data_IF_082768743317
#
_entry.id   IF_082768743317
#
_cell.length_a   1.000
_cell.length_b   1.000
_cell.length_c   1.000
_cell.angle_alpha   90.00
_cell.angle_beta   90.00
_cell.angle_gamma   90.00
#
_symmetry.space_group_name_H-M   'P 1'
#
loop_
_entity.id
_entity.type
_entity.pdbx_description
1 polymer ?
#
# COMPACT_ATOMS: atom_id res chain seq x y z
N UNK A 1 8.30 -10.60 -2.64
CA UNK A 1 8.53 -9.36 -3.41
C UNK A 1 7.81 -8.86 -4.43
N UNK A 2 6.83 -8.73 -4.73
CA UNK A 2 5.87 -8.29 -5.97
C UNK A 2 5.99 -6.69 -5.90
N UNK A 3 6.27 -6.09 -4.99
CA UNK A 3 6.26 -4.60 -4.93
C UNK A 3 7.24 -3.50 -6.03
N UNK A 4 8.88 -4.14 -5.63
CA UNK A 4 9.91 -3.98 -6.73
C UNK A 4 9.56 -4.37 -8.10
N UNK A 5 9.31 -5.55 -8.60
CA UNK A 5 8.91 -5.67 -10.05
C UNK A 5 7.88 -4.88 -10.62
N UNK A 6 7.12 -4.11 -10.17
CA UNK A 6 6.05 -3.66 -10.25
C UNK A 6 6.05 -1.68 -10.47
N UNK A 7 6.95 -1.51 -9.90
CA UNK A 7 7.97 0.28 -10.27
C UNK A 7 8.82 -0.51 -11.42
N UNK A 8 9.60 -1.18 -11.51
CA UNK A 8 10.27 -1.49 -12.72
C UNK A 8 9.33 -1.66 -13.96
N UNK A 9 8.44 -2.02 -14.24
CA UNK A 9 7.49 -2.29 -15.45
C UNK A 9 7.05 -0.78 -15.00
N UNK A 10 6.49 -0.55 -15.00
CA UNK A 10 5.42 1.17 -14.94
C UNK A 10 6.54 1.86 -15.40
N UNK A 11 8.03 2.19 -14.63
CA UNK A 11 9.01 3.26 -15.39
C UNK A 11 9.26 3.11 -16.86
N UNK A 12 9.50 1.51 -17.06
CA UNK A 12 9.89 0.73 -18.36
C UNK A 12 8.79 1.18 -19.73
N UNK A 13 7.47 1.20 -19.13
CA UNK A 13 6.51 1.64 -20.54
C UNK A 13 6.54 3.16 -20.46
N UNK A 14 6.88 4.09 -19.28
CA UNK A 14 7.35 5.63 -19.29
C UNK A 14 8.60 5.84 -20.32
N UNK A 15 9.54 4.98 -20.16
CA UNK A 15 11.14 5.15 -20.94
C UNK A 15 10.88 4.72 -22.31
N UNK A 16 9.93 3.53 -22.69
CA UNK A 16 9.46 3.08 -23.78
C UNK A 16 9.01 4.33 -24.37
N UNK A 17 7.89 4.97 -24.02
CA UNK A 17 7.39 6.17 -24.45
C UNK A 17 8.07 7.22 -24.87
N UNK A 18 8.87 7.30 -23.85
CA UNK A 18 9.96 8.65 -23.81
C UNK A 18 10.68 8.32 -25.49
N UNK A 19 11.39 7.27 -25.48
CA UNK A 19 12.25 6.72 -26.45
C UNK A 19 11.40 6.81 -27.90
N UNK A 20 10.41 6.38 -28.33
CA UNK A 20 9.47 6.63 -28.67
C UNK A 20 9.16 8.33 -29.70
N UNK A 21 8.62 8.86 -28.84
CA UNK A 21 8.60 10.59 -28.83
C UNK A 21 10.18 11.05 -29.40
N UNK A 22 11.48 10.55 -29.05
CA UNK A 22 12.71 10.56 -29.39
C UNK A 22 13.01 10.49 -30.63
N UNK A 23 12.09 9.05 -31.18
CA UNK A 23 12.12 8.53 -32.59
C UNK A 23 11.71 9.55 -33.66
N UNK A 24 10.12 9.61 -33.51
CA UNK A 24 9.28 10.19 -33.82
C UNK A 24 9.99 12.00 -34.72
N UNK A 25 10.49 12.63 -33.18
CA UNK A 25 11.36 13.52 -33.31
C UNK A 25 12.50 14.11 -34.75
N UNK A 26 13.57 13.03 -34.55
CA UNK A 26 14.52 12.45 -35.37
C UNK A 26 13.69 11.84 -37.20
N UNK A 27 12.90 11.22 -36.80
CA UNK A 27 12.27 10.85 -38.55
C UNK A 27 11.17 11.56 -38.84
N UNK A 28 10.80 12.73 -38.00
CA UNK A 28 10.04 14.19 -38.48
C UNK A 28 11.12 14.94 -39.05
N UNK A 29 12.33 15.00 -38.95
CA UNK A 29 13.67 15.99 -39.06
C UNK A 29 14.04 15.02 -40.74
N UNK A 30 14.44 13.91 -40.49
CA UNK A 30 14.42 13.30 -41.79
C UNK A 30 13.27 13.31 -42.94
N UNK A 31 12.17 13.15 -42.67
CA UNK A 31 11.39 13.31 -43.49
C UNK A 31 10.96 14.64 -44.03
N UNK A 32 11.03 15.99 -43.61
CA UNK A 32 11.15 17.03 -43.57
C UNK A 32 12.47 17.70 -44.60
N UNK A 33 13.62 17.30 -43.79
CA UNK A 33 14.66 17.52 -45.18
C UNK A 33 15.43 16.77 -45.71
N UNK A 34 14.86 15.58 -46.05
CA UNK A 34 15.40 14.17 -47.14
C UNK A 34 16.70 13.61 -46.93
N UNK A 35 17.19 14.44 -45.78
CA UNK A 35 18.38 14.01 -44.72
C UNK A 35 18.35 13.91 -43.27
N UNK A 36 19.32 13.23 -42.86
CA UNK A 36 19.20 12.72 -41.66
C UNK A 36 20.18 14.47 -40.87
N UNK A 37 19.53 14.05 -39.34
CA UNK A 37 20.09 15.57 -38.61
C UNK A 37 21.63 15.29 -38.36
N UNK A 38 22.13 16.19 -38.34
CA UNK A 38 23.60 16.70 -38.04
C UNK A 38 23.57 15.71 -36.81
N UNK A 39 25.25 14.72 -37.38
CA UNK A 39 25.83 14.10 -36.22
C UNK A 39 25.79 14.67 -34.63
N UNK A 40 25.67 16.06 -34.60
CA UNK A 40 25.76 16.42 -33.33
C UNK A 40 24.42 15.96 -32.11
N UNK A 41 23.39 16.43 -33.16
CA UNK A 41 21.73 16.77 -33.01
C UNK A 41 21.21 14.98 -32.65
N UNK A 42 21.84 14.14 -33.47
CA UNK A 42 21.42 12.53 -33.12
C UNK A 42 22.36 12.14 -31.67
N UNK A 43 23.97 12.84 -31.28
CA UNK A 43 24.42 12.59 -29.98
C UNK A 43 23.61 12.92 -28.94
N UNK A 44 23.02 14.03 -29.39
CA UNK A 44 22.62 14.96 -27.76
C UNK A 44 21.03 14.07 -28.10
N UNK A 45 20.56 13.47 -28.90
CA UNK A 45 19.26 12.88 -28.87
C UNK A 45 19.30 11.50 -28.03
N UNK A 46 20.65 11.10 -28.64
CA UNK A 46 21.18 9.32 -27.95
C UNK A 46 21.85 9.45 -26.45
N UNK A 47 22.35 10.51 -26.16
CA UNK A 47 22.84 11.37 -24.94
C UNK A 47 21.19 11.69 -23.69
N UNK A 48 20.30 12.29 -24.50
CA UNK A 48 19.32 12.37 -23.94
C UNK A 48 18.54 11.27 -23.38
N UNK A 49 18.28 10.53 -25.11
CA UNK A 49 17.83 8.57 -24.66
C UNK A 49 18.41 8.15 -23.07
N UNK A 50 19.95 7.94 -23.15
CA UNK A 50 20.75 7.50 -22.23
C UNK A 50 20.54 7.67 -20.58
N UNK A 51 19.95 9.69 -20.53
CA UNK A 51 19.81 9.86 -19.30
C UNK A 51 17.97 9.82 -19.21
N UNK A 52 17.32 9.38 -19.78
CA UNK A 52 16.18 8.47 -19.25
C UNK A 52 15.96 7.27 -18.76
N UNK A 53 16.93 6.97 -18.94
CA UNK A 53 16.67 5.13 -18.28
C UNK A 53 17.82 5.52 -17.09
N UNK A 54 18.86 6.96 -17.00
CA UNK A 54 19.84 6.62 -15.93
C UNK A 54 19.17 7.24 -15.03
N UNK A 55 17.63 8.10 -14.88
CA UNK A 55 17.30 8.54 -13.69
C UNK A 55 16.94 8.03 -12.66
N UNK A 56 17.77 8.34 -11.22
CA UNK A 56 17.61 7.77 -10.20
C UNK A 56 16.19 8.06 -9.45
N UNK A 57 15.52 7.43 -9.31
CA UNK A 57 14.15 7.51 -8.73
C UNK A 57 13.97 7.65 -6.98
N UNK A 58 15.71 7.54 -6.46
CA UNK A 58 15.36 7.11 -5.10
C UNK A 58 15.95 8.69 -4.14
N UNK A 59 16.46 10.26 -5.21
CA UNK A 59 17.03 10.95 -4.54
C UNK A 59 16.59 12.25 -5.20
N UNK A 60 15.75 12.99 -5.03
CA UNK A 60 15.47 14.44 -5.50
C UNK A 60 16.46 15.37 -5.82
N UNK A 61 17.51 15.38 -4.94
CA UNK A 61 18.42 16.15 -5.66
C UNK A 61 19.37 15.36 -6.86
N UNK A 62 19.59 14.51 -7.25
CA UNK A 62 20.20 13.56 -8.41
C UNK A 62 19.28 13.98 -9.46
N UNK A 63 17.78 13.48 -9.02
CA UNK A 63 16.30 13.54 -10.20
C UNK A 63 16.46 15.40 -10.46
N UNK A 64 17.12 16.74 -9.88
CA UNK A 64 17.01 17.88 -10.13
C UNK A 64 18.52 17.71 -10.83
N UNK A 65 19.21 17.12 -10.64
CA UNK A 65 20.69 17.24 -11.46
C UNK A 65 20.70 16.96 -13.04
N UNK A 66 20.02 15.60 -12.69
CA UNK A 66 19.66 14.63 -14.57
C UNK A 66 18.56 15.46 -15.13
N UNK A 67 17.64 16.17 -14.40
CA UNK A 67 16.68 16.90 -15.32
C UNK A 67 17.06 18.09 -15.95
N UNK A 68 18.03 19.10 -14.87
CA UNK A 68 18.09 20.10 -15.40
C UNK A 68 19.61 19.72 -16.94
N UNK A 69 20.33 18.60 -16.57
CA UNK A 69 21.10 18.42 -17.59
C UNK A 69 20.50 17.94 -19.00
N UNK A 70 19.25 17.41 -18.77
CA UNK A 70 18.63 16.83 -20.17
C UNK A 70 17.73 18.20 -20.56
N UNK A 71 17.39 19.10 -19.71
CA UNK A 71 16.71 20.65 -19.49
C UNK A 71 17.85 21.16 -20.29
N UNK A 72 18.97 21.51 -20.74
CA UNK A 72 20.16 22.14 -21.11
C UNK A 72 20.19 20.97 -22.47
N UNK A 73 20.40 19.95 -22.30
CA UNK A 73 20.34 19.30 -24.15
C UNK A 73 19.31 19.64 -24.42
N UNK A 74 17.87 19.49 -24.29
CA UNK A 74 17.38 20.09 -24.82
C UNK A 74 17.08 21.19 -25.78
N UNK A 75 17.33 22.46 -24.92
CA UNK A 75 17.36 23.43 -24.84
C UNK A 75 18.47 23.86 -26.70
N UNK A 76 19.73 23.55 -25.98
CA UNK A 76 20.76 23.70 -27.29
C UNK A 76 19.99 22.82 -28.68
N UNK A 77 19.92 21.11 -28.05
CA UNK A 77 19.27 21.04 -29.61
C UNK A 77 17.87 21.50 -30.45
N UNK A 78 17.03 22.21 -29.49
CA UNK A 78 15.91 23.14 -29.73
C UNK A 78 16.28 24.29 -30.26
N UNK A 79 17.50 25.02 -30.21
CA UNK A 79 18.09 25.99 -30.36
C UNK A 79 18.51 25.93 -32.01
N UNK A 80 19.39 24.25 -32.21
CA UNK A 80 19.20 24.14 -33.75
C UNK A 80 18.59 23.68 -34.79
N UNK A 81 17.68 22.95 -34.05
CA UNK A 81 16.48 22.58 -35.00
C UNK A 81 15.06 22.58 -33.98
N UNK A 82 13.94 23.26 -34.80
CA UNK A 82 12.76 23.51 -33.75
C UNK A 82 12.20 22.11 -33.78
N UNK A 83 12.08 21.26 -34.01
CA UNK A 83 11.65 19.48 -34.01
C UNK A 83 12.09 19.16 -32.65
N UNK A 84 12.89 19.55 -31.96
CA UNK A 84 13.84 18.97 -30.83
C UNK A 84 13.13 19.73 -29.80
N UNK A 85 11.91 20.28 -29.79
CA UNK A 85 10.68 21.05 -28.82
C UNK A 85 10.33 19.09 -28.36
N UNK A 86 9.86 18.18 -29.20
CA UNK A 86 9.83 17.37 -28.45
C UNK A 86 9.91 16.80 -27.49
N UNK A 87 11.14 16.76 -26.89
CA UNK A 87 12.34 16.76 -26.04
C UNK A 87 11.34 17.54 -24.73
N UNK A 88 11.17 18.60 -24.87
CA UNK A 88 9.96 19.35 -23.60
C UNK A 88 9.24 18.60 -23.31
N UNK A 89 8.44 17.80 -24.09
CA UNK A 89 7.04 17.22 -24.19
C UNK A 89 7.08 15.72 -22.97
N UNK A 90 8.43 15.29 -23.03
CA UNK A 90 9.46 14.25 -22.61
C UNK A 90 9.98 14.62 -20.91
N UNK A 91 9.92 15.79 -20.46
CA UNK A 91 10.88 16.72 -20.05
C UNK A 91 9.14 17.12 -19.22
N UNK A 92 8.42 17.58 -19.58
CA UNK A 92 6.96 17.84 -18.82
C UNK A 92 6.27 16.43 -18.38
N UNK A 93 6.46 15.18 -18.89
CA UNK A 93 5.66 14.04 -18.75
C UNK A 93 6.66 13.73 -17.20
N UNK A 94 8.39 13.93 -17.08
CA UNK A 94 8.91 13.43 -16.50
C UNK A 94 9.02 14.20 -15.13
N UNK A 95 8.61 15.61 -15.19
CA UNK A 95 8.43 16.24 -14.40
C UNK A 95 7.39 16.09 -13.36
N UNK A 96 5.75 15.87 -14.16
CA UNK A 96 4.81 15.48 -13.25
C UNK A 96 4.94 14.00 -12.02
N UNK A 97 5.81 13.21 -12.91
CA UNK A 97 5.65 11.94 -12.41
C UNK A 97 6.53 11.86 -11.13
N UNK A 98 7.71 12.29 -11.19
CA UNK A 98 8.54 12.22 -10.30
C UNK A 98 8.58 13.31 -9.16
N UNK A 99 8.02 14.52 -9.27
CA UNK A 99 7.78 15.77 -8.40
C UNK A 99 6.42 15.71 -7.97
N UNK A 100 5.85 15.84 -7.02
CA UNK A 100 4.97 16.46 -5.99
C UNK A 100 4.58 17.74 -6.97
N UNK A 101 3.00 17.70 -7.43
CA UNK A 101 1.95 18.71 -8.10
C UNK A 101 2.81 20.06 -8.25
N UNK A 102 3.14 20.83 -6.75
CA UNK A 102 3.88 22.07 -7.23
C UNK A 102 5.41 22.46 -7.51
N UNK A 103 6.57 21.76 -7.52
CA UNK A 103 7.17 21.61 -7.55
C UNK A 103 7.34 21.13 -9.25
N UNK A 104 6.66 19.86 -9.68
CA UNK A 104 6.28 19.95 -11.06
C UNK A 104 5.70 20.39 -11.87
N UNK A 105 5.38 21.87 -11.48
CA UNK A 105 4.13 22.41 -12.21
C UNK A 105 5.50 23.89 -12.25
N UNK A 106 6.28 24.27 -11.34
CA UNK A 106 6.97 25.19 -11.39
C UNK A 106 8.40 24.64 -12.81
N UNK A 107 8.84 23.37 -13.13
CA UNK A 107 9.50 22.93 -13.72
C UNK A 107 9.05 22.92 -15.04
N UNK A 108 7.32 22.88 -15.11
CA UNK A 108 6.79 22.57 -16.29
C UNK A 108 7.01 24.26 -16.31
N UNK A 109 6.69 25.19 -15.81
CA UNK A 109 6.39 26.44 -16.38
C UNK A 109 8.17 26.99 -17.11
N UNK A 110 9.13 26.65 -16.15
CA UNK A 110 10.36 26.75 -16.87
C UNK A 110 10.42 26.48 -17.99
N UNK A 111 10.32 25.21 -18.28
CA UNK A 111 10.39 24.33 -19.55
C UNK A 111 9.79 24.89 -20.69
N UNK A 112 8.77 25.20 -20.16
CA UNK A 112 7.79 26.06 -21.40
C UNK A 112 8.12 27.10 -21.68
N UNK A 113 8.88 27.82 -20.95
CA UNK A 113 9.33 29.63 -20.89
C UNK A 113 10.79 29.41 -22.28
N UNK A 114 11.36 28.36 -21.87
CA UNK A 114 12.62 28.18 -22.32
C UNK A 114 12.14 27.55 -23.89
N UNK A 115 11.41 27.08 -24.33
CA UNK A 115 10.36 26.35 -25.14
C UNK A 115 10.32 27.52 -25.97
N UNK A 116 9.66 28.38 -25.28
CA UNK A 116 8.87 29.55 -26.64
C UNK A 116 9.72 30.73 -26.67
N UNK A 117 10.80 30.76 -25.26
CA UNK A 117 11.87 31.45 -26.06
C UNK A 117 12.76 31.09 -27.11
N UNK A 118 13.00 30.25 -27.17
CA UNK A 118 13.70 29.13 -28.16
C UNK A 118 13.37 29.60 -29.71
N UNK A 119 11.82 29.39 -29.67
CA UNK A 119 10.98 29.52 -30.92
C UNK A 119 10.88 30.73 -31.44
N UNK A 120 10.46 31.98 -30.53
CA UNK A 120 10.84 33.40 -31.08
C UNK A 120 11.67 33.96 -31.05
N UNK A 121 13.27 33.57 -30.57
CA UNK A 121 14.64 34.26 -30.67
C UNK A 121 15.34 33.32 -31.98
N UNK A 122 15.40 31.91 -32.32
CA UNK A 122 16.01 30.85 -32.84
C UNK A 122 15.35 30.68 -34.58
N UNK A 123 14.27 30.64 -34.50
CA UNK A 123 13.63 29.98 -35.57
C UNK A 123 11.79 31.02 -36.32
N UNK A 124 12.32 32.30 -35.83
CA UNK A 124 11.36 33.01 -36.65
C UNK A 124 11.41 33.46 -37.93
N UNK A 125 12.05 32.49 -38.29
CA UNK A 125 12.77 32.60 -40.25
C UNK A 125 11.28 31.33 -40.86
N UNK A 126 10.90 30.68 -39.88
CA UNK A 126 10.44 28.99 -40.58
C UNK A 126 8.99 29.18 -41.15
N UNK A 127 8.64 28.67 -42.27
CA UNK A 127 7.35 28.50 -42.78
C UNK A 127 6.03 28.97 -41.84
N UNK A 128 6.00 28.52 -41.04
CA UNK A 128 4.96 29.08 -40.41
C UNK A 128 5.38 29.91 -38.97
N UNK A 129 4.61 31.30 -39.29
CA UNK A 129 5.00 32.50 -38.35
C UNK A 129 5.10 32.12 -36.86
N UNK A 130 6.22 32.35 -35.81
CA UNK A 130 6.19 32.33 -34.45
C UNK A 130 4.91 32.17 -33.97
N UNK A 131 4.14 33.32 -34.24
CA UNK A 131 2.89 32.68 -33.20
C UNK A 131 1.95 31.61 -33.43
N UNK A 132 1.50 31.39 -34.14
CA UNK A 132 0.91 29.98 -34.51
C UNK A 132 1.81 28.96 -34.02
N UNK A 133 2.79 28.65 -34.41
CA UNK A 133 3.74 27.89 -33.80
C UNK A 133 3.89 27.91 -32.35
N UNK A 134 3.57 28.63 -31.88
CA UNK A 134 4.28 29.32 -30.61
C UNK A 134 2.69 28.42 -29.42
N UNK A 135 1.63 29.16 -30.10
CA UNK A 135 0.25 28.45 -29.66
C UNK A 135 0.34 27.07 -29.88
N UNK A 136 0.98 26.14 -30.86
CA UNK A 136 0.66 25.10 -31.34
C UNK A 136 1.29 24.21 -29.76
N UNK A 137 2.75 24.80 -29.51
CA UNK A 137 3.52 24.36 -29.04
C UNK A 137 2.97 24.33 -27.85
N UNK A 138 2.48 25.66 -26.87
CA UNK A 138 1.79 26.20 -26.01
C UNK A 138 0.71 24.67 -25.55
N UNK A 139 -0.32 24.71 -26.36
CA UNK A 139 -1.80 23.43 -26.75
C UNK A 139 -0.78 22.26 -26.21
N UNK A 140 -0.45 22.04 -26.67
CA UNK A 140 0.68 20.82 -26.73
C UNK A 140 1.17 20.16 -25.51
N UNK A 141 1.68 21.43 -24.76
CA UNK A 141 2.85 21.28 -23.68
C UNK A 141 1.29 21.44 -21.93
N UNK A 142 0.51 21.79 -22.37
CA UNK A 142 -0.58 22.20 -21.71
C UNK A 142 -1.24 20.89 -21.42
N UNK A 143 -1.51 20.17 -22.93
CA UNK A 143 -2.31 18.82 -23.03
C UNK A 143 -1.27 18.31 -22.18
N UNK A 144 0.20 17.69 -22.60
CA UNK A 144 0.73 17.15 -22.29
C UNK A 144 1.40 17.01 -20.65
N UNK A 145 1.08 17.86 -20.02
CA UNK A 145 1.07 18.60 -18.71
C UNK A 145 0.35 17.71 -18.11
N UNK A 146 -1.44 18.07 -18.18
CA UNK A 146 -2.69 17.64 -18.01
C UNK A 146 -2.71 16.73 -17.43
N UNK A 147 -2.40 15.97 -19.13
CA UNK A 147 -2.65 14.51 -19.12
C UNK A 147 -1.35 13.39 -17.97
N UNK A 148 -0.02 14.14 -18.23
CA UNK A 148 0.60 13.75 -16.94
C UNK A 148 0.54 13.95 -15.60
N UNK A 149 -0.24 14.91 -15.24
CA UNK A 149 -0.90 15.16 -13.66
C UNK A 149 -1.74 14.42 -13.64
N UNK A 150 -2.91 14.17 -14.54
CA UNK A 150 -3.87 12.85 -14.57
C UNK A 150 -3.16 11.13 -14.38
N UNK A 151 -2.16 11.14 -14.73
CA UNK A 151 -1.46 9.49 -14.66
C UNK A 151 -0.60 10.18 -13.39
N UNK A 152 -0.06 10.84 -12.66
CA UNK A 152 0.30 10.74 -11.73
C UNK A 152 -0.12 10.76 -10.54
N UNK A 153 -1.28 11.15 -10.40
CA UNK A 153 -2.81 11.17 -9.33
C UNK A 153 -3.38 9.74 -9.79
N UNK A 154 -3.45 9.16 -10.54
CA UNK A 154 -4.18 7.97 -11.03
C UNK A 154 -2.94 6.81 -10.13
N UNK A 155 -1.62 7.02 -10.18
CA UNK A 155 -0.53 6.40 -9.55
C UNK A 155 -0.69 6.15 -8.48
N UNK A 156 -0.61 7.59 -7.68
CA UNK A 156 -0.25 7.60 -6.29
C UNK A 156 -1.94 7.14 -5.95
N UNK A 157 -2.94 7.29 -6.03
CA UNK A 157 -4.05 6.70 -5.62
C UNK A 157 -3.98 5.27 -5.46
N UNK A 158 -3.48 4.51 -6.19
CA UNK A 158 -3.17 3.23 -6.36
C UNK A 158 -2.33 2.42 -5.77
N UNK A 159 -1.31 3.49 -5.28
CA UNK A 159 -0.15 3.16 -4.50
C UNK A 159 -0.92 3.37 -2.69
N UNK A 160 -1.85 4.25 -2.43
CA UNK A 160 -2.58 4.87 -1.47
C UNK A 160 -3.41 3.47 -0.98
N UNK A 161 -3.88 2.83 -1.92
CA UNK A 161 -5.22 2.20 -2.06
C UNK A 161 -4.39 0.91 -1.14
N UNK A 162 -3.52 0.13 -2.85
CA UNK A 162 -2.70 -0.61 -2.35
C UNK A 162 -2.25 -1.06 -0.36
N UNK A 163 -1.16 0.36 -0.09
CA UNK A 163 -0.57 -0.16 1.26
C UNK A 163 -2.13 0.09 2.26
N UNK A 164 -3.41 0.65 1.74
CA UNK A 164 -4.12 0.43 2.83
C UNK A 164 -5.06 -0.69 2.92
N UNK A 165 -4.94 -1.79 1.54
CA UNK A 165 -5.61 -2.71 1.46
C UNK A 165 -4.75 -3.87 2.62
N UNK A 166 -3.05 -3.59 2.43
CA UNK A 166 -2.44 -4.21 3.08
C UNK A 166 -2.06 -3.96 4.52
N UNK A 167 -2.14 -2.88 4.98
CA UNK A 167 -2.99 -2.55 6.35
C UNK A 167 -3.92 -3.49 7.05
N UNK A 168 -5.01 -3.32 5.92
CA UNK A 168 -6.58 -3.90 6.54
C UNK A 168 -6.06 -4.99 6.56
N UNK A 169 -5.17 -5.88 6.22
CA UNK A 169 -5.42 -7.32 5.74
C UNK A 169 -4.16 -7.95 6.95
N UNK A 170 -3.67 -7.11 7.12
CA UNK A 170 -2.64 -7.27 8.82
C UNK A 170 -3.68 -7.05 10.13
N UNK A 171 -4.69 -5.86 10.31
CA UNK A 171 -5.06 -6.16 11.40
C UNK A 171 -6.14 -6.76 11.16
N UNK A 172 -6.97 -7.07 10.32
CA UNK A 172 -7.62 -8.11 10.56
C UNK A 172 -7.55 -9.57 11.11
N UNK A 173 -5.94 -9.91 10.43
CA UNK A 173 -5.34 -11.22 11.03
C UNK A 173 -5.05 -10.94 12.53
N UNK A 174 -4.48 -9.71 12.63
CA UNK A 174 -4.56 -9.57 14.26
C UNK A 174 -6.04 -9.38 15.20
N UNK A 175 -6.73 -9.10 14.66
CA UNK A 175 -8.45 -9.22 15.11
C UNK A 175 -8.51 -10.85 15.29
N UNK A 176 -8.38 -11.28 14.39
CA UNK A 176 -8.65 -12.99 14.31
C UNK A 176 -7.79 -13.58 15.45
N UNK A 177 -6.62 -13.38 15.43
CA UNK A 177 -6.10 -14.09 16.66
C UNK A 177 -6.07 -13.96 17.75
N UNK A 178 -6.35 -12.15 18.18
CA UNK A 178 -7.21 -12.05 19.20
C UNK A 178 -8.31 -12.56 19.79
N UNK A 179 -9.07 -12.73 18.61
CA UNK A 179 -10.22 -12.96 19.30
C UNK A 179 -10.40 -14.84 19.33
N UNK A 180 -9.55 -15.26 18.73
CA UNK A 180 -9.21 -16.70 19.38
C UNK A 180 -8.45 -16.32 20.49
N UNK A 181 -7.88 -15.74 20.99
CA UNK A 181 -7.00 -15.60 22.05
C UNK A 181 -8.32 -15.43 23.06
N UNK A 182 -9.02 -14.60 23.30
CA UNK A 182 -9.96 -14.37 24.19
C UNK A 182 -10.78 -15.58 24.30
N UNK A 183 -11.85 -16.30 23.36
CA UNK A 183 -12.41 -17.47 23.34
C UNK A 183 -11.71 -18.63 23.88
N UNK A 184 -10.24 -18.62 23.64
CA UNK A 184 -9.65 -19.31 24.67
C UNK A 184 -9.56 -19.28 26.03
N UNK A 185 -9.11 -17.91 27.06
CA UNK A 185 -9.25 -18.35 28.03
C UNK A 185 -10.62 -17.68 28.28
N UNK A 186 -11.61 -17.29 27.70
CA UNK A 186 -13.12 -17.13 27.95
C UNK A 186 -13.37 -19.00 28.77
N UNK A 187 -12.84 -19.63 27.98
CA UNK A 187 -13.31 -20.99 27.62
C UNK A 187 -12.43 -21.76 28.98
N UNK A 188 -11.52 -21.78 29.56
CA UNK A 188 -10.02 -21.66 30.43
C UNK A 188 -10.83 -20.81 31.87
N UNK A 189 -11.38 -19.96 31.87
CA UNK A 189 -12.37 -18.95 32.98
C UNK A 189 -13.47 -20.02 33.51
N UNK A 190 -14.10 -20.34 31.91
CA UNK A 190 -15.30 -20.97 32.73
C UNK A 190 -15.39 -22.22 33.05
N UNK A 191 -14.53 -23.05 32.93
CA UNK A 191 -13.48 -23.95 33.44
C UNK A 191 -13.37 -24.08 34.87
N UNK A 192 -13.04 -23.04 35.02
CA UNK A 192 -12.41 -22.84 36.45
C UNK A 192 -13.29 -21.98 37.27
N UNK A 193 -14.47 -21.93 36.94
CA UNK A 193 -15.28 -21.12 37.62
C UNK A 193 -16.79 -22.78 37.66
N UNK A 194 -16.64 -23.48 36.99
CA UNK A 194 -17.45 -24.18 37.02
C UNK A 194 -16.78 -25.53 38.02
N UNK A 195 -15.32 -25.93 38.22
CA UNK A 195 -14.57 -26.52 39.10
C UNK A 195 -15.01 -25.92 40.02
N UNK A 196 -14.92 -24.75 39.92
CA UNK A 196 -14.45 -23.83 41.90
C UNK A 196 -16.24 -24.44 41.99
N UNK A 197 -17.44 -24.47 41.19
CA UNK A 197 -18.72 -24.30 41.93
C UNK A 197 -19.12 -25.48 42.66
N UNK A 198 -18.55 -26.19 41.30
CA UNK A 198 -18.37 -27.91 42.02
C UNK A 198 -17.77 -28.09 43.22
N UNK A 199 -16.80 -27.63 43.11
CA UNK A 199 -15.91 -28.10 44.91
C UNK A 199 -16.85 -27.62 46.06
N UNK A 200 -17.39 -26.57 45.56
CA UNK A 200 -18.36 -25.69 46.56
C UNK A 200 -19.54 -26.63 46.84
N UNK A 201 -19.81 -26.88 46.08
CA UNK A 201 -21.37 -27.61 46.49
C UNK A 201 -21.13 -28.93 47.15
N UNK A 202 -20.16 -29.98 46.25
CA UNK A 202 -19.74 -30.92 46.34
C UNK A 202 -18.94 -31.14 48.16
N UNK A 203 -17.67 -30.35 48.06
CA UNK A 203 -17.15 -29.98 48.85
C UNK A 203 -17.64 -29.84 50.88
N UNK A 204 -19.41 -29.01 50.78
CA UNK A 204 -19.38 -28.68 51.44
C UNK A 204 -20.85 -29.91 51.94
N UNK A 205 -21.09 -30.74 51.05
CA UNK A 205 -22.17 -31.51 50.96
C UNK A 205 -21.49 -32.94 51.77
N UNK A 206 -20.39 -33.13 51.34
CA UNK A 206 -18.98 -33.75 51.77
C UNK A 206 -18.89 -34.30 53.35
N UNK A 207 -18.85 -32.79 53.69
CA UNK A 207 -18.16 -32.33 54.91
C UNK A 207 -19.42 -32.41 55.64
N UNK A 208 -20.94 -32.25 55.40
CA UNK A 208 -22.24 -32.67 56.31
C UNK A 208 -22.01 -33.91 56.03
N UNK A 209 -22.13 -34.43 55.35
CA UNK A 209 -21.87 -35.95 54.88
C UNK A 209 -21.06 -36.96 56.42
N UNK A 210 -19.87 -36.41 55.79
CA UNK A 210 -18.67 -37.08 57.10
C UNK A 210 -19.57 -36.42 58.40
N UNK A 211 -19.60 -35.47 59.07
CA UNK A 211 -19.95 -34.95 60.17
C UNK A 211 -21.09 -36.04 60.80
N UNK A 212 -22.15 -35.84 59.40
CA UNK A 212 -23.21 -36.85 60.14
C UNK A 212 -23.02 -38.04 60.68
N UNK A 213 -22.06 -38.92 59.66
CA UNK A 213 -21.69 -39.96 60.08
C UNK A 213 -20.72 -40.44 61.33
N UNK A 214 -20.23 -39.58 61.34
CA UNK A 214 -19.42 -39.52 62.94
C UNK A 214 -19.90 -39.23 63.91
N UNK A 215 -21.42 -38.48 63.53
CA UNK A 215 -22.07 -38.32 64.77
C UNK A 215 -23.32 -39.41 65.18
N UNK A 216 -23.50 -40.57 64.00
CA UNK A 216 -24.38 -41.61 64.09
C UNK A 216 -23.49 -42.63 64.99
N UNK A 217 -22.13 -42.84 64.10
CA UNK A 217 -21.63 -43.86 64.90
C UNK A 217 -21.42 -43.71 66.29
N UNK A 218 -21.72 -42.16 66.91
CA UNK A 218 -21.40 -42.23 68.43
C UNK A 218 -22.69 -42.90 69.09
N UNK A 219 -23.85 -42.77 68.49
CA UNK A 219 -25.45 -43.02 68.62
C UNK A 219 -25.72 -44.53 68.55
N UNK A 220 -25.01 -45.24 67.57
CA UNK A 220 -25.07 -46.94 67.82
C UNK A 220 -25.83 -47.64 68.74
N UNK A 221 -25.31 -47.51 69.81
CA UNK A 221 -25.38 -48.37 70.92
C UNK A 221 -26.84 -48.07 71.31
N UNK A 222 -27.17 -47.09 71.32
CA UNK A 222 -28.40 -45.99 72.17
C UNK A 222 -29.79 -45.86 71.32
N UNK A 223 -29.80 -45.95 70.14
CA UNK A 223 -30.81 -45.72 69.45
C UNK A 223 -30.87 -46.70 67.76
N UNK A 224 -30.33 -47.60 68.05
CA UNK A 224 -30.15 -48.07 66.25
C UNK A 224 -31.35 -47.74 64.99
N UNK A 225 -32.62 -47.80 65.38
CA UNK A 225 -33.72 -47.26 64.41
C UNK A 225 -33.64 -45.72 64.45
N UNK A 226 -33.28 -45.12 64.83
CA UNK A 226 -32.75 -43.70 64.54
C UNK A 226 -31.41 -43.26 63.62
N UNK A 227 -30.29 -44.42 64.05
CA UNK A 227 -29.24 -44.27 64.00
C UNK A 227 -29.30 -44.65 61.88
N UNK A 228 -30.24 -45.64 61.73
CA UNK A 228 -30.66 -46.26 60.28
C UNK A 228 -31.42 -45.30 59.65
N UNK A 229 -32.40 -44.73 60.01
CA UNK A 229 -32.94 -43.31 59.50
C UNK A 229 -32.47 -42.33 59.17
N UNK A 230 -30.92 -41.81 60.03
CA UNK A 230 -30.03 -40.69 59.31
C UNK A 230 -29.61 -41.59 58.70
N UNK A 231 -28.41 -42.38 58.32
CA UNK A 231 -27.64 -43.25 57.76
C UNK A 231 -28.48 -43.26 56.11
N UNK A 232 -29.47 -43.16 56.21
CA UNK A 232 -30.39 -43.36 54.91
C UNK A 232 -30.66 -42.17 54.19
N UNK A 233 -31.02 -40.83 55.23
CA UNK A 233 -30.64 -39.47 54.56
C UNK A 233 -29.71 -39.01 54.36
N UNK A 234 -28.40 -39.07 54.80
CA UNK A 234 -27.01 -39.27 54.07
C UNK A 234 -26.62 -39.84 53.06
N UNK A 235 -27.33 -41.10 52.86
CA UNK A 235 -27.13 -41.94 51.46
C UNK A 235 -27.73 -41.28 49.70
N UNK A 236 -28.95 -40.65 50.39
CA UNK A 236 -30.20 -39.32 49.52
C UNK A 236 -29.42 -38.80 49.06
N UNK A 237 -28.54 -38.13 49.84
CA UNK A 237 -27.98 -36.81 49.83
C UNK A 237 -26.93 -36.55 48.88
N UNK A 238 -25.73 -37.93 49.31
CA UNK A 238 -24.63 -38.57 48.65
C UNK A 238 -25.22 -38.58 47.23
N UNK A 239 -26.73 -39.53 46.51
CA UNK A 239 -26.93 -39.84 45.37
C UNK A 239 -27.27 -39.00 44.55
N UNK A 240 -28.29 -37.43 45.54
CA UNK A 240 -28.34 -36.39 45.01
C UNK A 240 -27.37 -35.46 44.41
N UNK A 241 -26.06 -35.62 45.26
CA UNK A 241 -24.99 -34.93 44.62
C UNK A 241 -24.12 -35.70 44.00
N UNK A 242 -23.93 -36.66 43.99
CA UNK A 242 -24.03 -37.39 42.67
C UNK A 242 -24.31 -37.40 41.02
N UNK A 243 -25.87 -37.27 41.08
CA UNK A 243 -26.66 -36.72 39.84
C UNK A 243 -26.70 -35.38 39.66
N UNK A 244 -26.50 -34.78 40.20
CA UNK A 244 -26.36 -33.56 40.12
C UNK A 244 -24.68 -33.28 39.38
N UNK A 245 -23.71 -34.00 40.01
CA UNK A 245 -22.53 -33.99 39.17
C UNK A 245 -22.44 -34.51 37.81
N UNK A 246 -23.12 -35.69 37.57
CA UNK A 246 -23.02 -36.17 36.42
C UNK A 246 -24.11 -35.58 35.60
N UNK A 247 -24.84 -34.30 35.98
CA UNK A 247 -25.96 -33.72 34.94
C UNK A 247 -24.97 -32.80 34.24
N UNK A 248 -23.90 -32.00 35.14
CA UNK A 248 -23.13 -31.07 35.04
C UNK A 248 -22.11 -31.35 33.95
N UNK A 249 -21.63 -32.48 34.01
CA UNK A 249 -20.30 -33.24 33.07
C UNK A 249 -20.90 -33.22 31.95
N UNK A 250 -22.18 -33.49 31.55
CA UNK A 250 -22.68 -33.40 30.42
C UNK A 250 -22.97 -32.59 30.01
N UNK A 251 -22.53 -31.41 30.23
CA UNK A 251 -22.73 -29.70 29.68
C UNK A 251 -21.76 -29.35 29.05
N UNK A 252 -20.84 -29.65 30.29
CA UNK A 252 -19.13 -28.95 29.34
C UNK A 252 -18.81 -30.41 28.40
#
# INVERSE_FOLDING_TARGET
>A
MPFRSFLLRENFAFNIAAQAIVLIAVIQIFVQRGSLPEPILLFAASLFSIFVWLLPVDNVRRANRYMLIQGVIASLASIQEFLFVYLFFVLSMQAMLHYNIRPGLLWNGLLLTLALLANFLFHSEGDLTPGPRALMVTVAFILACVLSAGFARVRRDRDEIHRLMTQLAETNALLHESKREAKNLAAVQERNRLARDLNHSLGHKLTVAIVQLEGAVLQLDKDPGRVAASLKIVNDQLKQGLTELRHIAKQV
#
